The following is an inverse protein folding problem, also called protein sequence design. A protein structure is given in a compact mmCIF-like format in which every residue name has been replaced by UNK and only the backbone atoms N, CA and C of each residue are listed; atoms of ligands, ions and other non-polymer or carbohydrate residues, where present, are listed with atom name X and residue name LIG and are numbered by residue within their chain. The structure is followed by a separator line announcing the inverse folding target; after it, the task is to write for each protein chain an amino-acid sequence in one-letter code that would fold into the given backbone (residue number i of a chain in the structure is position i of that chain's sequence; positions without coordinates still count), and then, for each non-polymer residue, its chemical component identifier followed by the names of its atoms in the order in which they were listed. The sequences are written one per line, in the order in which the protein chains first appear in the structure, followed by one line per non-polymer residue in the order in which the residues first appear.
data_IF_986131400666
#
_entry.id   IF_986131400666
#
_cell.length_a   1.000
_cell.length_b   1.000
_cell.length_c   1.000
_cell.angle_alpha   90.00
_cell.angle_beta   90.00
_cell.angle_gamma   90.00
#
_symmetry.space_group_name_H-M   'P 1'
#
loop_
_entity.id
_entity.type
_entity.pdbx_description
1 polymer ?
#
# COMPACT_ATOMS: atom_id res chain seq x y z
N UNK A 1 -0.81 -14.51 2.72
CA UNK A 1 -0.19 -13.65 3.74
C UNK A 1 -0.76 -13.85 5.10
N UNK A 2 -1.54 -13.87 5.73
CA UNK A 2 -2.27 -14.13 7.05
C UNK A 2 -1.82 -15.26 7.69
N UNK A 3 -1.56 -16.61 7.19
CA UNK A 3 -0.93 -17.91 7.81
C UNK A 3 0.40 -17.70 8.01
N UNK A 4 1.17 -17.25 6.73
CA UNK A 4 2.64 -17.18 7.16
C UNK A 4 3.17 -15.88 7.97
N UNK A 5 2.01 -14.58 8.27
CA UNK A 5 2.06 -14.13 9.04
C UNK A 5 1.94 -14.25 10.64
N UNK A 6 1.18 -15.17 10.61
CA UNK A 6 1.17 -15.75 12.37
C UNK A 6 2.29 -16.52 12.48
N UNK A 7 3.10 -17.70 11.49
CA UNK A 7 3.47 -18.72 11.91
C UNK A 7 4.91 -17.49 11.97
N UNK A 8 5.10 -16.77 11.27
CA UNK A 8 6.32 -15.81 11.47
C UNK A 8 6.43 -15.25 12.95
N UNK A 9 5.47 -14.84 13.35
CA UNK A 9 5.21 -13.95 14.37
C UNK A 9 5.34 -15.07 15.86
N UNK A 10 4.69 -16.27 15.89
CA UNK A 10 4.93 -17.38 16.42
C UNK A 10 6.46 -17.40 16.96
N UNK A 11 7.35 -17.29 15.49
CA UNK A 11 8.85 -17.77 15.88
C UNK A 11 9.72 -16.67 16.34
N UNK A 12 9.00 -15.21 16.33
CA UNK A 12 9.66 -14.21 17.07
C UNK A 12 10.60 -14.55 18.33
N UNK A 13 11.80 -14.20 18.60
CA UNK A 13 12.32 -14.12 19.69
C UNK A 13 13.22 -12.68 20.24
N UNK A 14 13.51 -11.96 19.71
CA UNK A 14 13.88 -10.60 19.97
C UNK A 14 12.92 -9.67 20.29
N UNK A 15 11.33 -8.98 18.98
CA UNK A 15 11.59 -7.87 19.02
C UNK A 15 9.92 -8.52 17.90
N UNK A 16 9.32 -7.47 18.19
CA UNK A 16 8.34 -7.47 16.47
C UNK A 16 7.52 -5.88 16.75
N UNK A 17 7.57 -5.43 15.28
CA UNK A 17 7.59 -4.03 15.04
C UNK A 17 6.26 -3.82 14.15
N UNK A 18 5.24 -3.35 14.47
CA UNK A 18 4.08 -3.37 13.39
C UNK A 18 3.66 -2.08 13.26
N UNK A 19 2.99 -1.27 11.94
CA UNK A 19 3.11 -0.15 11.57
C UNK A 19 1.82 -0.53 10.41
N UNK A 20 0.62 -0.42 11.10
CA UNK A 20 -0.67 -0.13 9.96
C UNK A 20 -1.08 0.87 10.06
N UNK A 21 -1.82 1.57 8.72
CA UNK A 21 -3.08 2.23 8.35
C UNK A 21 -3.99 2.34 9.31
N UNK A 22 -4.72 0.99 8.76
CA UNK A 22 -5.82 0.59 9.20
C UNK A 22 -5.58 -0.52 10.41
N UNK A 23 -5.91 -0.41 11.79
CA UNK A 23 -6.58 -2.03 12.90
C UNK A 23 -7.51 -1.74 12.83
N UNK A 24 -8.28 -3.04 12.50
CA UNK A 24 -9.48 -3.11 13.21
C UNK A 24 -9.90 -4.33 13.90
N UNK A 25 -10.21 -4.32 15.33
CA UNK A 25 -10.93 -5.70 16.06
C UNK A 25 -12.07 -6.67 15.27
N UNK A 26 -11.28 -7.76 14.75
CA UNK A 26 -11.99 -8.86 14.10
C UNK A 26 -11.20 -10.08 14.23
N UNK A 27 -11.24 -10.91 13.61
CA UNK A 27 -11.09 -12.14 13.63
C UNK A 27 -9.24 -11.93 13.80
N UNK A 28 -8.98 -11.17 12.32
CA UNK A 28 -7.69 -11.07 12.11
C UNK A 28 -6.88 -10.63 12.88
N UNK A 29 -7.41 -9.13 13.76
CA UNK A 29 -6.41 -8.88 14.53
C UNK A 29 -7.05 -9.68 15.74
N UNK A 30 -7.66 -10.17 16.26
CA UNK A 30 -7.61 -10.89 17.15
C UNK A 30 -6.83 -12.22 17.23
N UNK A 31 -6.28 -13.09 16.34
CA UNK A 31 -5.68 -14.10 16.23
C UNK A 31 -3.67 -13.23 15.97
N UNK A 32 -3.79 -12.03 15.20
CA UNK A 32 -2.41 -11.32 16.01
C UNK A 32 -2.32 -11.12 16.83
N UNK A 33 -3.10 -10.30 17.87
CA UNK A 33 -3.23 -9.67 19.16
C UNK A 33 -2.44 -10.77 20.04
N UNK A 34 -3.35 -12.03 20.15
CA UNK A 34 -3.09 -13.18 21.12
C UNK A 34 -1.67 -13.41 21.01
N UNK A 35 -0.85 -13.66 19.51
CA UNK A 35 0.67 -13.78 19.64
C UNK A 35 1.61 -12.71 20.04
N UNK A 36 1.12 -11.50 19.94
CA UNK A 36 1.40 -10.13 20.42
C UNK A 36 1.47 -10.15 22.01
N UNK A 37 0.79 -10.49 22.64
CA UNK A 37 0.59 -10.80 24.18
C UNK A 37 0.84 -11.98 24.52
N UNK A 38 1.43 -12.61 23.91
CA UNK A 38 2.17 -14.16 24.49
C UNK A 38 3.69 -13.56 24.52
N UNK A 39 3.96 -12.91 22.94
CA UNK A 39 5.15 -12.63 23.07
C UNK A 39 5.57 -11.40 23.38
N UNK A 40 4.76 -10.19 24.02
CA UNK A 40 5.47 -9.06 25.28
C UNK A 40 5.30 -9.94 26.24
N UNK A 41 4.20 -10.97 26.83
CA UNK A 41 4.79 -11.37 28.28
C UNK A 41 6.00 -12.23 28.41
N UNK A 42 6.28 -12.54 27.56
CA UNK A 42 7.43 -13.35 26.94
C UNK A 42 8.80 -12.37 27.19
N UNK A 43 8.52 -11.49 27.18
CA UNK A 43 9.55 -10.23 27.25
C UNK A 43 10.12 -9.94 26.36
N UNK A 44 9.74 -10.19 24.94
CA UNK A 44 9.80 -9.48 23.83
C UNK A 44 9.71 -8.02 23.78
N UNK A 45 10.54 -7.01 22.86
CA UNK A 45 9.98 -5.84 22.64
C UNK A 45 8.78 -5.79 21.25
N UNK A 46 7.40 -5.52 21.62
CA UNK A 46 6.46 -5.48 21.24
C UNK A 46 5.98 -4.31 20.60
N UNK A 47 6.15 -3.20 20.10
CA UNK A 47 5.95 -2.53 19.25
C UNK A 47 4.60 -2.51 18.33
N UNK A 48 3.21 -1.24 18.53
CA UNK A 48 2.39 -1.18 17.35
C UNK A 48 2.06 0.01 17.05
N UNK A 49 2.47 0.50 15.75
CA UNK A 49 1.49 1.66 15.74
C UNK A 49 0.66 1.88 14.75
N UNK A 50 -0.14 3.11 14.71
CA UNK A 50 -1.29 3.08 13.62
C UNK A 50 -1.91 4.36 13.47
N UNK A 51 -2.27 4.75 12.24
CA UNK A 51 -2.48 5.95 11.95
C UNK A 51 -3.86 6.86 12.74
N UNK A 52 -3.98 7.51 13.23
CA UNK A 52 -4.71 8.08 14.49
C UNK A 52 -6.02 8.25 14.00
N UNK A 53 -6.50 8.55 12.66
CA UNK A 53 -7.70 8.25 11.98
C UNK A 53 -8.66 6.77 12.69
N UNK A 54 -7.94 6.02 12.83
CA UNK A 54 -8.11 4.67 13.40
C UNK A 54 -9.05 4.86 15.06
N UNK A 55 -8.77 5.55 15.76
CA UNK A 55 -9.56 6.52 16.73
C UNK A 55 -10.88 6.86 16.75
N UNK A 56 -11.29 7.41 15.64
CA UNK A 56 -12.16 7.67 14.99
C UNK A 56 -13.33 6.91 14.40
N UNK A 57 -12.59 5.71 14.02
CA UNK A 57 -13.13 5.14 12.89
C UNK A 57 -13.23 3.48 13.65
N UNK A 58 -12.44 2.89 13.97
CA UNK A 58 -12.34 1.63 13.60
C UNK A 58 -11.82 0.85 15.51
N UNK A 59 -11.21 1.74 16.32
CA UNK A 59 -10.93 1.39 17.55
C UNK A 59 -11.44 2.78 18.53
N UNK A 60 -11.30 2.23 19.71
CA UNK A 60 -11.56 3.20 20.71
C UNK A 60 -10.66 3.94 21.58
N UNK A 61 -11.10 5.01 22.04
CA UNK A 61 -9.67 6.16 22.25
C UNK A 61 -8.97 5.36 23.78
N UNK A 62 -9.23 4.78 23.81
CA UNK A 62 -8.37 3.97 25.19
C UNK A 62 -7.93 2.46 24.52
N UNK A 63 -7.73 2.53 23.21
CA UNK A 63 -6.89 1.33 22.76
C UNK A 63 -5.54 0.98 23.13
N UNK A 64 -4.99 2.16 22.98
CA UNK A 64 -3.13 2.41 23.16
C UNK A 64 -3.25 1.74 25.13
N UNK A 65 -4.37 2.44 25.60
CA UNK A 65 -4.05 1.93 26.80
C UNK A 65 -4.43 0.92 27.43
N UNK A 66 -5.17 0.15 26.55
CA UNK A 66 -5.51 -1.45 26.62
C UNK A 66 -4.05 -2.26 26.31
N UNK A 67 -3.43 -1.83 25.11
CA UNK A 67 -2.30 -2.91 24.61
C UNK A 67 -1.30 -2.31 25.72
N UNK A 68 -1.09 -0.85 26.14
CA UNK A 68 0.06 -0.72 27.01
C UNK A 68 -0.09 -2.13 28.98
N UNK A 69 -1.75 -1.92 29.11
CA UNK A 69 -1.99 -2.95 29.78
C UNK A 69 -1.43 -4.19 30.19
N UNK A 70 -1.64 -4.96 28.52
CA UNK A 70 -0.89 -6.39 28.33
C UNK A 70 1.00 -6.06 27.71
N UNK A 71 1.49 -5.43 27.97
CA UNK A 71 2.64 -5.20 27.85
C UNK A 71 3.23 -5.08 26.06
N UNK A 72 2.43 -4.27 25.51
CA UNK A 72 2.66 -3.93 24.44
C UNK A 72 2.87 -2.52 24.06
N UNK A 73 4.02 -2.04 23.55
CA UNK A 73 4.27 -0.49 23.53
C UNK A 73 3.31 0.03 22.06
N UNK A 74 2.43 1.47 22.44
CA UNK A 74 1.54 1.47 21.26
C UNK A 74 1.85 3.01 21.12
N UNK A 75 1.75 3.36 20.14
CA UNK A 75 1.38 5.01 19.62
C UNK A 75 0.29 5.09 18.26
N UNK A 76 0.00 5.87 18.22
CA UNK A 76 -0.89 6.52 17.25
C UNK A 76 0.01 7.61 16.76
N UNK A 77 -0.07 7.56 15.20
CA UNK A 77 0.29 8.59 14.23
C UNK A 77 -0.36 9.70 14.17
N UNK A 78 0.14 10.79 14.61
CA UNK A 78 -1.25 11.97 13.95
C UNK A 78 -2.57 11.93 14.46
N UNK A 79 -2.64 11.83 15.78
CA UNK A 79 -4.32 11.92 16.58
C UNK A 79 -4.97 12.70 15.66
N UNK A 80 -6.09 12.86 15.15
CA UNK A 80 -6.91 13.60 14.89
C UNK A 80 -7.65 14.76 16.06
N UNK A 81 -7.41 16.09 16.13
CA UNK A 81 -7.32 16.77 17.33
C UNK A 81 -8.65 17.82 16.69
N UNK A 82 -9.59 18.64 17.19
CA UNK A 82 -10.57 19.94 16.43
C UNK A 82 -9.97 20.75 16.33
N UNK A 83 -8.77 21.11 15.57
CA UNK A 83 -8.22 22.38 15.13
C UNK A 83 -7.67 21.56 13.89
N UNK A 84 -8.33 23.20 12.95
CA UNK A 84 -7.99 22.76 11.74
C UNK A 84 -6.46 23.30 11.66
N UNK A 85 -6.00 22.27 10.73
CA UNK A 85 -4.31 22.60 10.75
C UNK A 85 -3.97 21.90 9.37
N UNK A 86 -3.50 22.04 8.13
CA UNK A 86 -2.93 21.29 7.32
C UNK A 86 -1.99 20.41 7.40
N UNK A 87 -1.54 20.48 8.78
CA UNK A 87 -0.52 19.62 8.86
C UNK A 87 -1.19 18.11 9.63
N UNK A 88 -2.64 18.06 9.52
CA UNK A 88 -3.88 16.54 9.47
C UNK A 88 -3.92 15.81 8.18
N UNK A 89 -3.70 16.67 7.02
CA UNK A 89 -3.43 16.07 5.81
C UNK A 89 -3.00 14.99 5.69
N UNK A 90 -1.78 14.90 5.87
CA UNK A 90 -0.32 13.81 5.97
C UNK A 90 -0.55 12.38 7.19
N UNK A 91 -0.95 11.51 6.30
CA UNK A 91 -1.06 10.02 7.16
C UNK A 91 -0.18 9.00 6.47
N UNK A 92 -0.02 8.31 7.80
CA UNK A 92 1.04 7.42 7.50
C UNK A 92 -0.07 6.10 7.30
N UNK A 93 -0.08 5.75 5.98
CA UNK A 93 -0.76 5.06 5.18
C UNK A 93 0.41 3.76 4.40
N UNK A 94 1.50 3.42 5.05
CA UNK A 94 2.45 2.55 5.56
C UNK A 94 1.48 0.98 6.35
N UNK A 95 1.94 -0.07 5.51
CA UNK A 95 1.57 -1.57 6.27
C UNK A 95 2.81 -2.51 6.96
N UNK A 96 3.51 -2.09 7.48
CA UNK A 96 5.02 -3.17 7.88
C UNK A 96 4.66 -3.98 8.42
N UNK A 97 5.30 -4.96 9.14
CA UNK A 97 5.64 -5.53 9.99
C UNK A 97 7.60 -6.32 9.62
N UNK A 98 7.77 -5.98 10.68
CA UNK A 98 9.25 -6.58 10.87
C UNK A 98 9.34 -7.35 12.41
N UNK A 99 10.26 -8.73 11.98
CA UNK A 99 10.16 -9.92 13.19
C UNK A 99 11.47 -9.84 13.25
N UNK A 100 12.36 -9.64 14.06
CA UNK A 100 13.47 -9.61 14.76
C UNK A 100 14.59 -9.10 13.14
N UNK A 101 14.21 -8.24 12.70
CA UNK A 101 14.87 -7.79 11.81
C UNK A 101 15.49 -8.54 10.71
N UNK A 102 14.60 -9.83 10.65
CA UNK A 102 15.52 -10.99 9.69
C UNK A 102 14.20 -11.13 8.56
N UNK A 103 13.05 -11.23 9.00
CA UNK A 103 11.66 -11.12 8.14
C UNK A 103 10.49 -9.81 8.17
N UNK A 104 10.11 -9.22 7.21
CA UNK A 104 9.30 -7.97 7.24
C UNK A 104 7.98 -8.15 6.53
N UNK A 105 6.90 -7.86 6.46
CA UNK A 105 6.19 -8.05 5.58
C UNK A 105 5.75 -6.63 4.91
N UNK A 106 5.15 -6.40 3.74
CA UNK A 106 4.48 -4.87 3.41
C UNK A 106 3.42 -4.79 1.85
N UNK A 107 2.80 -4.06 1.78
CA UNK A 107 1.67 -4.22 0.63
C UNK A 107 0.79 -3.64 1.14
N UNK A 108 -0.23 -3.91 -0.05
CA UNK A 108 -1.95 -2.99 0.09
C UNK A 108 -2.54 -3.17 1.20
N UNK A 109 -2.61 -4.84 2.18
CA UNK A 109 -3.33 -5.75 2.94
C UNK A 109 -3.22 -4.64 4.54
N UNK A 110 -4.24 -4.19 5.13
CA UNK A 110 -4.38 -3.59 6.43
C UNK A 110 -5.14 -4.97 7.48
N UNK A 111 -4.99 -4.32 8.89
CA UNK A 111 -5.02 -5.22 9.68
C UNK A 111 -6.51 -5.23 9.95
N UNK A 112 -7.44 -5.74 8.91
CA UNK A 112 -9.66 -5.76 8.94
C UNK A 112 -9.98 -7.40 8.67
N UNK A 113 -10.65 -7.39 8.50
CA UNK A 113 -11.24 -8.98 8.23
C UNK A 113 -11.60 -8.61 6.82
N UNK A 114 -12.01 -7.99 6.33
CA UNK A 114 -12.42 -7.54 4.63
C UNK A 114 -11.17 -7.97 3.83
N UNK A 115 -10.14 -7.15 4.16
CA UNK A 115 -8.67 -7.48 3.17
C UNK A 115 -8.39 -8.77 3.46
N UNK A 116 -8.55 -9.82 3.73
CA UNK A 116 -8.68 -11.09 4.04
C UNK A 116 -9.89 -12.06 3.11
N UNK A 117 -11.10 -11.38 3.13
CA UNK A 117 -12.88 -11.83 2.86
C UNK A 117 -13.11 -12.84 4.06
N UNK A 118 -12.62 -12.19 5.19
CA UNK A 118 -13.55 -12.87 6.57
C UNK A 118 -14.65 -11.88 6.83
N UNK A 119 -14.48 -11.01 6.07
CA UNK A 119 -16.06 -9.88 5.85
C UNK A 119 -16.24 -9.78 4.34
N UNK A 120 -17.41 -9.31 4.03
CA UNK A 120 -17.35 -9.03 2.89
C UNK A 120 -18.02 -7.29 3.08
N UNK A 121 -17.43 -6.60 2.11
CA UNK A 121 -17.76 -4.93 2.42
C UNK A 121 -18.22 -4.61 0.82
N UNK A 122 -17.37 -4.72 -0.08
CA UNK A 122 -17.62 -4.31 -1.78
C UNK A 122 -16.97 -5.48 -2.66
N UNK A 123 -17.85 -6.69 -2.07
CA UNK A 123 -17.44 -8.04 -3.55
C UNK A 123 -16.62 -8.96 -2.42
N UNK A 124 -15.92 -9.21 -3.17
CA UNK A 124 -14.16 -10.11 -3.51
C UNK A 124 -13.13 -9.14 -3.26
N UNK A 125 -12.40 -8.89 -2.27
CA UNK A 125 -11.33 -8.03 -1.98
C UNK A 125 -10.39 -8.68 -2.58
N UNK A 126 -9.47 -8.02 -3.44
CA UNK A 126 -8.35 -8.22 -4.07
C UNK A 126 -7.46 -7.38 -3.41
N UNK A 127 -6.18 -7.94 -2.82
CA UNK A 127 -4.98 -7.52 -2.49
C UNK A 127 -3.59 -7.94 -2.45
N UNK A 128 -2.53 -7.71 -2.70
CA UNK A 128 -1.63 -8.37 -2.60
C UNK A 128 -0.21 -7.70 -1.77
N UNK A 129 0.37 -8.13 -0.99
CA UNK A 129 1.49 -8.07 -0.10
C UNK A 129 2.68 -9.05 -0.27
N UNK A 130 4.53 -8.63 0.24
CA UNK A 130 5.43 -9.46 -0.39
C UNK A 130 5.79 -9.44 1.63
N UNK A 131 6.68 -10.77 1.56
CA UNK A 131 6.91 -11.24 2.47
C UNK A 131 8.81 -10.64 1.97
N UNK A 132 9.00 -10.47 2.64
CA UNK A 132 10.63 -10.25 2.75
C UNK A 132 11.46 -10.73 3.71
N UNK A 133 12.58 -11.30 3.08
CA UNK A 133 13.81 -12.08 4.10
C UNK A 133 15.66 -11.85 3.87
N UNK A 134 16.17 -11.25 4.80
CA UNK A 134 17.00 -10.74 5.19
C UNK A 134 17.33 -9.30 4.44
N UNK A 135 18.63 -9.16 4.22
CA UNK A 135 18.93 -7.44 3.94
C UNK A 135 18.24 -6.49 3.32
N UNK A 136 16.91 -6.81 2.79
CA UNK A 136 15.97 -5.41 2.58
C UNK A 136 15.27 -5.44 3.61
N UNK A 137 15.23 -6.28 4.44
CA UNK A 137 14.37 -6.19 5.86
C UNK A 137 14.86 -4.92 6.52
N UNK A 138 15.92 -4.44 6.79
CA UNK A 138 16.35 -3.35 7.34
C UNK A 138 15.87 -1.88 6.78
N UNK A 139 15.57 -1.87 5.54
CA UNK A 139 15.33 -0.37 5.29
C UNK A 139 13.50 -0.48 5.47
N UNK A 140 12.61 -1.53 5.93
CA UNK A 140 11.40 -1.47 6.47
C UNK A 140 11.44 -0.79 7.93
N UNK A 141 12.67 -1.87 8.32
CA UNK A 141 12.81 -1.78 9.72
C UNK A 141 13.25 -0.05 10.05
N UNK A 142 14.51 0.04 9.48
CA UNK A 142 14.31 1.81 9.30
C UNK A 142 13.37 2.84 9.71
N UNK A 143 12.59 2.64 8.46
CA UNK A 143 11.38 3.14 8.12
C UNK A 143 10.39 3.36 9.09
N UNK A 144 10.21 1.82 10.05
CA UNK A 144 9.23 2.03 11.12
C UNK A 144 9.90 2.85 12.36
N UNK A 145 11.03 2.69 12.42
CA UNK A 145 11.57 2.82 13.54
C UNK A 145 11.95 4.31 13.29
N UNK A 146 12.10 4.99 12.60
CA UNK A 146 12.19 6.69 12.16
C UNK A 146 10.62 7.25 12.50
N UNK A 147 9.31 6.57 11.91
CA UNK A 147 8.23 6.67 12.64
C UNK A 147 7.82 6.94 14.08
N UNK A 148 8.31 5.31 14.42
CA UNK A 148 8.10 5.48 15.96
C UNK A 148 8.89 6.68 16.72
N UNK A 149 10.49 6.95 16.37
CA UNK A 149 10.86 7.62 17.02
C UNK A 149 10.17 9.15 16.77
N UNK A 150 9.28 9.41 15.56
CA UNK A 150 8.92 10.93 15.44
C UNK A 150 8.02 11.01 16.55
N UNK A 151 6.60 10.39 16.63
CA UNK A 151 5.67 10.35 17.60
C UNK A 151 5.89 9.75 18.50
N UNK A 152 6.85 9.56 18.69
CA UNK A 152 7.30 9.02 20.90
C UNK A 152 7.72 9.72 21.39
N UNK A 153 8.05 9.29 22.79
CA UNK A 153 8.93 10.05 23.58
C UNK A 153 9.98 9.50 23.70
N UNK A 154 10.30 7.88 22.80
CA UNK A 154 11.47 6.75 23.28
C UNK A 154 12.21 7.70 22.11
N UNK A 155 13.81 8.12 22.30
CA UNK A 155 14.85 8.84 22.02
C UNK A 155 15.84 8.23 21.06
N UNK A 156 16.35 9.06 20.07
CA UNK A 156 17.53 8.27 19.34
C UNK A 156 18.10 7.17 19.55
N UNK A 157 18.65 6.65 20.63
CA UNK A 157 19.69 5.95 21.45
C UNK A 157 18.70 4.49 21.05
N UNK A 158 17.88 4.54 21.46
CA UNK A 158 16.67 3.24 21.04
C UNK A 158 16.94 2.59 19.81
N UNK A 159 16.50 3.75 18.78
CA UNK A 159 16.70 3.37 17.31
C UNK A 159 17.91 2.74 16.62
N UNK A 160 18.97 3.70 17.15
CA UNK A 160 20.12 3.46 16.97
C UNK A 160 20.44 1.59 17.20
N UNK A 161 20.27 1.49 18.66
CA UNK A 161 20.47 -0.40 18.83
C UNK A 161 19.81 -1.01 17.87
N UNK A 162 18.53 -1.37 17.15
CA UNK A 162 17.74 -1.66 16.20
C UNK A 162 18.92 -1.91 14.83
N UNK A 163 19.29 -0.17 14.44
CA UNK A 163 19.84 -0.17 13.31
C UNK A 163 21.59 -0.44 12.85
N UNK A 164 21.79 -0.78 13.98
CA UNK A 164 23.53 -1.35 14.13
C UNK A 164 23.07 -2.89 14.12
N UNK A 165 22.36 -3.30 14.24
CA UNK A 165 22.16 -5.01 14.01
C UNK A 165 22.07 -5.66 12.66
N UNK A 166 22.83 -6.27 12.14
CA UNK A 166 23.45 -6.91 10.78
C UNK A 166 22.55 -7.79 10.25
N UNK A 167 21.70 -7.36 8.92
CA UNK A 167 20.76 -8.50 8.65
C UNK A 167 21.57 -9.90 8.35
N UNK A 168 20.79 -11.27 8.45
CA UNK A 168 21.66 -12.17 8.03
C UNK A 168 21.87 -11.90 6.31
N UNK A 169 22.76 -12.78 5.85
CA UNK A 169 22.23 -12.55 4.38
C UNK A 169 21.66 -13.69 3.56
N UNK A 170 20.99 -13.50 2.44
CA UNK A 170 20.03 -14.58 1.68
C UNK A 170 20.36 -14.18 0.35
N UNK A 171 20.75 -15.51 0.25
CA UNK A 171 20.87 -15.51 -1.00
C UNK A 171 19.75 -16.07 -2.18
N UNK A 172 19.64 -14.98 -3.49
CA UNK A 172 18.82 -14.57 -3.78
C UNK A 172 19.01 -14.05 -5.68
N UNK A 173 17.99 -14.39 -6.47
CA UNK A 173 18.33 -13.84 -7.80
C UNK A 173 17.65 -12.26 -7.59
N UNK A 174 18.45 -11.65 -8.53
CA UNK A 174 18.30 -9.87 -8.82
C UNK A 174 18.11 -9.06 -7.86
N UNK A 175 17.49 -8.21 -7.19
CA UNK A 175 17.33 -7.09 -6.48
C UNK A 175 15.94 -7.00 -5.93
N UNK A 176 16.12 -6.53 -4.64
CA UNK A 176 14.73 -6.00 -3.72
C UNK A 176 15.50 -5.00 -3.26
N UNK A 177 14.67 -3.90 -3.63
CA UNK A 177 15.08 -2.30 -2.93
C UNK A 177 14.04 -1.96 -2.34
N UNK A 178 13.75 -2.28 -1.14
CA UNK A 178 12.46 -1.50 -0.41
C UNK A 178 12.59 -0.10 -0.01
N UNK A 179 11.87 1.03 -0.28
CA UNK A 179 11.86 2.44 -0.09
C UNK A 179 10.52 3.12 0.41
N UNK A 180 10.80 4.36 0.73
CA UNK A 180 9.76 4.98 1.39
C UNK A 180 9.70 6.42 0.91
N UNK A 181 8.36 6.70 0.86
CA UNK A 181 8.03 8.08 -0.02
C UNK A 181 7.46 8.97 1.52
N UNK A 182 7.60 10.11 1.54
CA UNK A 182 7.20 10.72 2.29
C UNK A 182 7.11 12.56 1.76
N UNK A 183 6.28 13.20 2.71
CA UNK A 183 5.43 14.32 1.89
C UNK A 183 6.24 15.17 2.08
N UNK A 184 7.28 15.33 2.93
CA UNK A 184 8.55 16.43 3.72
C UNK A 184 9.42 16.48 3.61
N UNK A 185 9.55 15.29 2.26
CA UNK A 185 11.14 15.33 1.60
C UNK A 185 10.56 15.87 -0.14
N UNK A 186 11.97 16.64 -0.78
CA UNK A 186 11.47 17.66 -2.19
C UNK A 186 11.53 16.16 -3.06
N UNK A 187 11.82 15.23 -2.56
CA UNK A 187 12.33 13.83 -3.68
C UNK A 187 10.62 13.39 -3.91
N UNK A 188 10.22 12.94 -4.92
CA UNK A 188 8.98 12.15 -5.48
C UNK A 188 9.29 10.55 -5.51
N UNK A 189 10.26 9.78 -4.62
CA UNK A 189 10.38 8.46 -5.27
C UNK A 189 9.19 7.87 -5.54
N UNK A 190 8.23 8.07 -5.15
CA UNK A 190 7.26 7.20 -5.47
C UNK A 190 6.76 7.34 -6.72
N UNK A 191 6.76 8.33 -7.34
CA UNK A 191 6.53 8.94 -8.70
C UNK A 191 7.59 8.67 -9.41
N UNK A 192 8.95 8.97 -9.33
CA UNK A 192 9.69 8.91 -9.91
C UNK A 192 10.01 7.00 -10.06
N UNK A 193 9.84 6.66 -9.55
CA UNK A 193 9.72 4.76 -9.48
C UNK A 193 8.70 4.61 -10.62
N UNK A 194 7.38 4.78 -10.33
CA UNK A 194 6.21 4.61 -11.68
C UNK A 194 6.87 4.89 -12.55
N UNK A 195 7.21 6.47 -12.55
CA UNK A 195 7.49 6.65 -14.25
C UNK A 195 8.78 5.87 -14.87
N UNK A 196 9.99 5.56 -13.86
CA UNK A 196 10.59 4.84 -14.17
C UNK A 196 10.24 3.03 -15.13
N UNK A 197 9.46 2.60 -14.37
CA UNK A 197 9.00 1.33 -15.18
C UNK A 197 8.25 1.92 -16.31
N UNK A 198 6.81 3.04 -16.55
CA UNK A 198 6.57 3.30 -17.86
C UNK A 198 7.40 3.78 -18.90
N UNK A 199 8.70 4.64 -18.41
CA UNK A 199 9.62 5.23 -19.51
C UNK A 199 10.64 4.00 -20.05
N UNK A 200 10.45 3.03 -19.16
CA UNK A 200 11.73 1.90 -19.43
C UNK A 200 11.32 0.72 -20.19
N UNK A 201 10.14 0.84 -20.13
CA UNK A 201 9.37 -0.91 -20.45
C UNK A 201 9.58 -0.88 -21.77
N UNK A 202 9.80 -1.87 -22.57
CA UNK A 202 9.64 -2.09 -23.86
C UNK A 202 8.12 -3.14 -24.37
N UNK A 203 7.86 -3.94 -23.35
CA UNK A 203 7.02 -4.75 -24.46
C UNK A 203 5.75 -4.78 -23.24
N UNK A 204 5.43 -4.50 -22.26
CA UNK A 204 4.63 -4.43 -21.06
C UNK A 204 4.88 -3.58 -20.20
N UNK A 205 3.72 -2.76 -19.81
CA UNK A 205 3.38 -1.98 -18.09
C UNK A 205 1.86 -2.51 -17.77
N UNK A 206 1.71 -3.68 -16.75
CA UNK A 206 0.45 -3.87 -16.12
C UNK A 206 0.76 -3.45 -14.72
N UNK A 207 -0.73 -2.54 -14.58
CA UNK A 207 -0.95 -2.20 -13.29
C UNK A 207 -2.36 -2.12 -12.57
N UNK A 208 -2.20 -2.93 -11.30
CA UNK A 208 -3.34 -2.66 -10.38
C UNK A 208 -3.66 -1.24 -9.41
N UNK A 209 -4.22 -0.66 -9.57
CA UNK A 209 -4.52 0.38 -8.43
C UNK A 209 -6.35 0.44 -7.99
N UNK A 210 -6.02 0.53 -7.08
CA UNK A 210 -7.73 0.96 -6.17
C UNK A 210 -8.52 2.51 -6.79
N UNK A 211 -7.43 3.70 -7.02
CA UNK A 211 -7.45 4.66 -7.64
C UNK A 211 -6.88 5.01 -8.25
N UNK A 212 -7.16 5.77 -9.43
CA UNK A 212 -6.65 6.55 -10.74
C UNK A 212 -6.81 8.00 -10.94
N UNK A 213 -6.63 8.53 -9.84
CA UNK A 213 -5.97 10.11 -9.86
C UNK A 213 -4.83 10.59 -10.23
N UNK A 214 -4.75 10.70 -11.50
CA UNK A 214 -3.59 11.23 -11.87
C UNK A 214 -3.11 12.71 -12.13
N UNK A 215 -2.02 12.72 -11.92
CA UNK A 215 -1.26 14.09 -12.35
C UNK A 215 -0.51 14.40 -13.81
N UNK A 216 -0.40 15.25 -14.39
CA UNK A 216 -0.13 15.31 -15.92
C UNK A 216 1.21 14.21 -16.28
N UNK A 217 2.13 14.03 -15.23
CA UNK A 217 3.41 13.56 -15.75
C UNK A 217 2.68 11.88 -15.76
N UNK A 218 2.19 11.49 -15.55
CA UNK A 218 1.78 10.14 -15.38
C UNK A 218 0.79 10.01 -16.16
N UNK A 219 -0.33 10.48 -16.90
CA UNK A 219 -1.09 10.89 -17.77
C UNK A 219 -0.05 10.57 -18.88
N UNK A 220 0.95 11.39 -19.29
CA UNK A 220 1.42 11.53 -20.07
C UNK A 220 2.82 10.15 -20.35
N UNK A 221 3.05 10.14 -18.91
CA UNK A 221 4.09 8.75 -19.68
C UNK A 221 3.21 7.39 -19.69
N UNK A 222 1.68 6.84 -18.92
CA UNK A 222 1.21 6.02 -19.60
C UNK A 222 0.71 5.96 -21.14
N UNK A 223 0.47 7.49 -21.77
CA UNK A 223 -0.19 7.40 -23.10
C UNK A 223 0.92 7.42 -24.11
N UNK A 224 2.34 8.03 -23.37
CA UNK A 224 3.59 8.13 -24.38
C UNK A 224 4.14 6.62 -24.52
N UNK A 225 3.66 5.89 -23.51
CA UNK A 225 4.26 4.20 -23.23
C UNK A 225 3.01 3.71 -24.53
N UNK A 226 1.91 3.86 -23.99
CA UNK A 226 1.39 2.88 -25.10
C UNK A 226 1.45 3.85 -26.85
N UNK A 227 1.52 4.45 -26.99
CA UNK A 227 1.97 5.01 -28.28
C UNK A 227 3.21 4.78 -28.46
N UNK A 228 4.42 4.41 -27.86
CA UNK A 228 5.49 3.31 -28.51
C UNK A 228 5.52 2.33 -28.68
N UNK A 229 4.36 1.16 -28.11
CA UNK A 229 3.65 0.28 -28.69
C UNK A 229 3.91 -0.45 -26.94
N UNK A 230 4.09 0.07 -26.38
CA UNK A 230 4.00 -0.99 -24.89
C UNK A 230 2.56 -0.97 -24.71
N UNK A 231 2.26 -2.35 -24.33
CA UNK A 231 0.71 -2.94 -23.89
C UNK A 231 1.14 -2.55 -22.72
N UNK A 232 0.10 -1.22 -22.16
CA UNK A 232 -0.32 -0.69 -20.81
C UNK A 232 -1.62 -1.00 -20.45
N UNK A 233 -1.79 -2.23 -19.61
CA UNK A 233 -3.46 -2.31 -19.05
C UNK A 233 -3.27 -2.27 -17.27
N UNK A 234 -4.03 -1.61 -17.24
CA UNK A 234 -4.73 -1.19 -15.28
C UNK A 234 -6.43 -1.84 -15.42
N UNK A 235 -5.56 -2.36 -13.72
CA UNK A 235 -6.98 -3.03 -13.26
C UNK A 235 -7.47 -2.00 -11.87
N UNK A 236 -8.73 -2.41 -12.34
CA UNK A 236 -9.34 -0.99 -10.85
C UNK A 236 -10.55 -1.68 -10.10
N UNK A 237 -11.14 -1.24 -9.19
CA UNK A 237 -12.02 -2.16 -8.50
C UNK A 237 -13.26 -2.26 -10.06
N UNK A 238 -14.27 -3.18 -10.19
CA UNK A 238 -15.47 -3.07 -10.34
C UNK A 238 -16.92 -2.75 -9.58
N UNK A 239 -16.63 -3.05 -8.10
CA UNK A 239 -17.56 -1.91 -6.83
C UNK A 239 -16.86 -1.24 -6.16
N UNK A 240 -16.53 -0.11 -6.73
CA UNK A 240 -15.65 1.18 -5.86
C UNK A 240 -15.72 1.05 -4.06
N UNK A 241 -15.18 1.89 -3.48
CA UNK A 241 -15.70 2.09 -2.23
C UNK A 241 -15.92 3.45 -1.62
N UNK A 242 -15.46 4.48 -2.89
CA UNK A 242 -15.56 5.37 -3.11
C UNK A 242 -16.08 5.63 -4.44
N UNK A 243 -17.31 6.39 -4.72
CA UNK A 243 -18.11 6.39 -5.71
C UNK A 243 -17.41 8.10 -6.49
N UNK A 244 -16.82 8.96 -5.66
CA UNK A 244 -16.46 10.18 -5.93
C UNK A 244 -15.28 9.83 -6.55
N UNK A 245 -14.24 8.89 -6.24
CA UNK A 245 -12.82 8.47 -6.52
C UNK A 245 -12.81 8.00 -7.74
N UNK A 246 -13.65 6.95 -8.16
CA UNK A 246 -14.33 6.17 -9.35
C UNK A 246 -14.83 7.48 -10.13
N UNK A 247 -15.21 8.57 -10.40
CA UNK A 247 -16.00 9.29 -10.83
C UNK A 247 -14.68 10.27 -11.64
N UNK A 248 -13.82 10.53 -10.49
CA UNK A 248 -12.79 11.35 -11.23
C UNK A 248 -11.96 10.41 -12.01
N UNK A 249 -11.70 8.84 -11.46
CA UNK A 249 -10.74 7.84 -12.36
C UNK A 249 -11.58 7.95 -13.70
N UNK A 250 -12.73 8.01 -13.80
CA UNK A 250 -13.26 7.80 -15.18
C UNK A 250 -12.92 9.31 -16.39
N UNK A 251 -12.49 10.12 -15.75
CA UNK A 251 -11.99 11.37 -16.61
C UNK A 251 -11.18 11.14 -17.18
N UNK A 252 -10.19 10.55 -17.37
CA UNK A 252 -8.66 10.17 -17.67
C UNK A 252 -9.16 9.30 -18.36
N UNK A 253 -10.03 8.14 -18.51
CA UNK A 253 -10.30 7.15 -19.27
C UNK A 253 -9.77 7.30 -20.42
N UNK A 254 -10.96 8.57 -20.83
CA UNK A 254 -11.17 8.87 -23.02
C UNK A 254 -9.81 9.11 -23.49
N UNK A 255 -9.14 9.83 -22.66
CA UNK A 255 -7.24 10.56 -22.92
C UNK A 255 -6.87 8.91 -23.04
N UNK A 256 -6.48 8.20 -21.84
CA UNK A 256 -5.71 6.28 -22.24
C UNK A 256 -6.85 5.56 -22.84
N UNK A 257 -7.78 5.19 -23.53
CA UNK A 257 -8.33 5.07 -24.06
C UNK A 257 -7.47 5.00 -25.61
N UNK A 258 -8.10 6.54 -26.13
CA UNK A 258 -7.27 6.61 -26.97
C UNK A 258 -5.67 7.29 -27.42
N UNK A 259 -5.20 6.73 -26.61
CA UNK A 259 -4.03 6.54 -26.80
C UNK A 259 -3.33 4.88 -26.64
N UNK A 260 -4.28 4.15 -26.41
CA UNK A 260 -4.17 2.67 -26.74
C UNK A 260 -3.96 1.65 -25.64
N UNK A 261 -4.40 2.55 -24.23
CA UNK A 261 -3.77 2.08 -22.69
C UNK A 261 -5.68 1.34 -22.82
N UNK A 262 -5.11 0.23 -22.10
CA UNK A 262 -6.54 -0.66 -21.91
C UNK A 262 -6.93 -0.55 -20.28
N UNK A 263 -8.23 -0.68 -20.20
CA UNK A 263 -8.71 -0.10 -18.59
C UNK A 263 -9.30 -1.19 -18.01
N UNK A 264 -9.51 -2.10 -17.26
CA UNK A 264 -10.37 -3.20 -16.75
C UNK A 264 -10.73 -2.80 -15.80
N UNK A 265 -12.12 -3.34 -15.44
CA UNK A 265 -12.60 -3.25 -13.98
C UNK A 265 -12.69 -4.69 -13.39
N UNK A 266 -13.01 -4.90 -12.67
CA UNK A 266 -12.43 -6.53 -11.03
C UNK A 266 -13.97 -6.67 -11.01
N UNK A 267 -14.83 -7.37 -11.76
CA UNK A 267 -16.16 -7.64 -11.86
C UNK A 267 -16.45 -8.58 -10.21
N UNK A 268 -15.90 -9.07 -10.06
CA UNK A 268 -16.07 -9.88 -8.56
C UNK A 268 -16.00 -8.91 -7.48
N UNK A 269 -15.39 -7.71 -7.33
CA UNK A 269 -15.30 -6.85 -6.36
C UNK A 269 -14.41 -5.63 -6.81
N UNK A 270 -13.56 -5.40 -5.05
CA UNK A 270 -12.60 -4.57 -5.20
C UNK A 270 -11.35 -4.73 -5.27
N UNK A 271 -10.56 -4.58 -6.50
CA UNK A 271 -9.16 -4.24 -6.44
C UNK A 271 -8.47 -3.18 -4.99
N UNK A 272 -8.01 -4.03 -4.34
CA UNK A 272 -7.09 -2.61 -3.23
C UNK A 272 -5.70 -3.01 -3.65
N UNK A 273 -4.97 -3.96 -4.55
CA UNK A 273 -3.35 -4.12 -4.59
C UNK A 273 -2.93 -2.78 -4.88
N UNK A 274 -1.41 -2.43 -4.85
CA UNK A 274 -0.93 -1.08 -5.46
C UNK A 274 0.56 -1.91 -6.30
N UNK A 275 0.08 -2.54 -7.44
CA UNK A 275 1.31 -3.26 -8.47
C UNK A 275 1.45 -2.50 -9.61
N UNK A 276 2.68 -2.86 -10.27
CA UNK A 276 3.28 -2.26 -10.90
C UNK A 276 4.07 -3.32 -11.42
N UNK A 277 3.80 -3.85 -12.85
CA UNK A 277 4.84 -5.08 -13.48
C UNK A 277 4.85 -5.01 -15.01
N UNK A 278 6.44 -4.85 -15.02
CA UNK A 278 7.00 -4.55 -16.34
C UNK A 278 8.07 -5.88 -17.26
N UNK A 279 7.54 -6.22 -18.28
CA UNK A 279 8.90 -6.83 -19.18
C UNK A 279 9.59 -8.16 -18.03
N UNK A 280 9.03 -8.48 -17.43
CA UNK A 280 9.02 -9.86 -16.29
C UNK A 280 10.23 -9.27 -16.28
N UNK A 281 10.92 -8.22 -15.92
CA UNK A 281 12.09 -8.00 -15.10
C UNK A 281 11.74 -6.91 -14.12
N UNK A 282 10.66 -5.95 -13.65
CA UNK A 282 10.31 -5.21 -13.08
C UNK A 282 9.55 -5.31 -12.12
N UNK A 283 9.19 -5.02 -11.21
CA UNK A 283 7.90 -5.10 -10.37
C UNK A 283 8.35 -4.15 -9.31
N UNK A 284 6.91 -2.92 -8.68
CA UNK A 284 6.31 -2.47 -7.79
C UNK A 284 5.44 -3.17 -6.84
N UNK A 285 5.64 -3.38 -5.72
CA UNK A 285 4.61 -3.69 -5.03
C UNK A 285 4.34 -2.97 -3.13
N UNK A 286 3.19 -2.28 -3.19
CA UNK A 286 3.62 -2.03 -1.61
C UNK A 286 2.23 -0.63 -1.15
N UNK A 287 2.06 0.53 -0.57
CA UNK A 287 1.50 0.76 -0.37
C UNK A 287 0.71 1.94 -0.85
N UNK A 288 1.29 2.50 -2.10
CA UNK A 288 1.02 3.84 -2.69
C UNK A 288 0.31 3.63 -4.21
N UNK A 289 -0.40 3.99 -3.97
CA UNK A 289 -1.85 4.02 -5.04
C UNK A 289 -1.48 5.04 -6.10
N UNK A 290 -2.36 4.82 -7.06
CA UNK A 290 -1.86 5.95 -8.10
C UNK A 290 -3.05 7.29 -8.18
N UNK A 291 -2.58 7.90 -7.08
CA UNK A 291 -3.64 9.01 -7.10
C UNK A 291 -2.05 10.32 -6.11
N UNK A 292 -2.88 11.39 -5.43
CA UNK A 292 -2.05 12.77 -5.55
C UNK A 292 -1.75 12.32 -4.15
N UNK A 293 -3.05 11.86 -3.22
CA UNK A 293 -2.65 11.84 -1.80
C UNK A 293 -1.96 10.75 -1.56
N UNK A 294 -1.63 9.60 -2.01
CA UNK A 294 -0.13 8.76 -1.84
C UNK A 294 0.46 9.26 -2.09
N UNK A 295 1.07 10.03 -3.54
CA UNK A 295 2.06 10.65 -4.15
C UNK A 295 3.04 11.37 -3.59
N UNK A 296 1.84 12.78 -3.01
CA UNK A 296 1.92 13.82 -2.20
C UNK A 296 2.02 14.00 -1.15
N UNK A 297 1.07 13.46 -0.23
CA UNK A 297 0.70 13.78 1.55
C UNK A 297 0.55 12.50 2.29
N UNK A 298 0.99 11.50 1.45
CA UNK A 298 1.22 10.30 2.74
C UNK A 298 2.30 9.86 2.79
N UNK A 299 2.81 8.87 4.20
CA UNK A 299 3.58 8.47 4.79
C UNK A 299 3.86 7.16 3.37
N UNK A 300 4.57 6.21 2.94
CA UNK A 300 3.93 4.94 2.32
C UNK A 300 5.42 4.10 1.93
N UNK A 301 5.49 3.35 1.81
CA UNK A 301 6.35 2.24 0.80
C UNK A 301 5.91 1.51 -0.07
N UNK A 302 7.20 1.66 -1.07
CA UNK A 302 7.20 0.24 -1.56
C UNK A 302 8.09 -0.36 -1.89
N UNK A 303 8.31 -1.77 -2.65
CA UNK A 303 9.63 -2.23 -3.11
C UNK A 303 9.57 -3.12 -3.98
N UNK A 304 10.43 -2.05 -5.05
CA UNK A 304 10.95 -2.52 -6.39
C UNK A 304 11.92 -3.61 -6.16
N UNK A 305 11.40 -4.42 -7.62
CA UNK A 305 12.04 -5.84 -7.33
C UNK A 305 12.93 -5.80 -8.84
N UNK A 306 13.85 -6.06 -9.06
CA UNK A 306 14.47 -6.17 -10.40
C UNK A 306 15.05 -7.82 -10.62
N UNK A 307 14.79 -7.96 -11.92
CA UNK A 307 15.36 -9.50 -12.26
C UNK A 307 15.37 -10.59 -11.28
N UNK A 308 14.33 -10.60 -10.59
CA UNK A 308 13.55 -11.44 -9.52
C UNK A 308 12.62 -13.07 -10.01
N UNK A 309 12.87 -13.25 -9.30
CA UNK A 309 11.56 -14.21 -9.77
C UNK A 309 10.12 -14.04 -9.25
N UNK A 310 10.24 -13.73 -8.15
CA UNK A 310 8.74 -12.98 -8.03
C UNK A 310 8.13 -11.77 -8.80
N UNK A 311 8.38 -11.30 -9.37
CA UNK A 311 8.24 -10.53 -11.09
C UNK A 311 7.33 -11.30 -11.95
N UNK A 312 7.56 -12.73 -11.70
CA UNK A 312 6.71 -13.55 -12.71
C UNK A 312 5.72 -13.90 -12.03
N UNK A 313 5.82 -13.95 -11.01
CA UNK A 313 4.35 -14.54 -9.80
C UNK A 313 3.24 -13.44 -9.86
N UNK A 314 3.74 -12.27 -9.49
CA UNK A 314 3.52 -10.74 -9.29
C UNK A 314 2.40 -10.80 -10.87
N UNK A 315 2.90 -10.91 -12.24
CA UNK A 315 2.85 -11.12 -13.70
C UNK A 315 1.69 -12.11 -13.38
N UNK A 316 1.66 -12.97 -13.80
CA UNK A 316 0.38 -14.63 -13.01
C UNK A 316 -0.41 -13.81 -12.20
N UNK A 317 -0.44 -13.10 -11.52
CA UNK A 317 -1.43 -12.83 -10.18
C UNK A 317 -2.46 -11.50 -10.93
N UNK A 318 -1.21 -10.46 -11.77
CA UNK A 318 -2.00 -9.97 -12.69
C UNK A 318 -3.12 -10.34 -13.30
N UNK A 319 -2.51 -11.27 -14.73
CA UNK A 319 -3.09 -12.13 -15.57
C UNK A 319 -4.47 -12.79 -15.06
N UNK A 320 -3.97 -13.49 -13.47
CA UNK A 320 -5.54 -13.98 -12.85
C UNK A 320 -6.52 -13.33 -12.98
N UNK A 321 -5.72 -11.85 -12.32
CA UNK A 321 -7.49 -11.02 -12.04
C UNK A 321 -7.62 -10.24 -12.87
N UNK A 322 -6.89 -9.96 -14.37
CA UNK A 322 -7.51 -9.52 -15.42
C UNK A 322 -8.46 -10.59 -16.03
N UNK A 323 -8.17 -11.74 -16.05
CA UNK A 323 -9.26 -12.52 -16.46
C UNK A 323 -10.52 -12.95 -16.07
N UNK A 324 -10.92 -12.41 -14.57
CA UNK A 324 -11.96 -11.73 -13.76
C UNK A 324 -12.36 -10.32 -13.79
N UNK A 325 -12.10 -9.97 -14.77
CA UNK A 325 -11.90 -8.16 -14.69
C UNK A 325 -12.60 -8.25 -16.85
N UNK A 326 -13.62 -6.91 -16.73
CA UNK A 326 -14.49 -6.74 -17.23
C UNK A 326 -13.61 -5.45 -18.02
N UNK A 327 -13.31 -5.38 -19.41
CA UNK A 327 -12.74 -4.48 -20.18
C UNK A 327 -13.20 -3.03 -20.51
N UNK A 328 -12.83 -2.06 -20.05
CA UNK A 328 -13.74 -0.89 -20.49
C UNK A 328 -13.60 -0.84 -21.86
N UNK A 329 -14.32 0.10 -22.86
CA UNK A 329 -14.72 0.89 -24.20
C UNK A 329 -15.09 2.01 -24.34
N UNK A 330 -14.37 2.92 -24.97
CA UNK A 330 -14.91 3.65 -25.56
C UNK A 330 -16.41 3.48 -25.44
N UNK A 331 -17.26 2.80 -26.16
CA UNK A 331 -18.41 2.56 -26.43
C UNK A 331 -18.96 2.68 -24.86
N UNK A 332 -18.33 1.44 -24.39
CA UNK A 332 -19.07 1.29 -22.60
C UNK A 332 -19.05 2.83 -21.83
N UNK A 333 -17.64 3.42 -22.09
CA UNK A 333 -17.54 4.34 -21.45
C UNK A 333 -18.78 5.87 -21.75
N UNK A 334 -18.94 5.75 -23.13
CA UNK A 334 -20.40 6.53 -23.47
C UNK A 334 -21.45 6.57 -23.02
N UNK A 335 -21.55 5.16 -22.79
CA UNK A 335 -23.06 4.78 -21.70
C UNK A 335 -23.05 4.96 -20.72
N UNK A 336 -21.96 5.43 -20.02
CA UNK A 336 -22.45 5.67 -18.80
C UNK A 336 -22.51 7.07 -18.10
N UNK A 337 -23.83 7.15 -17.30
CA UNK A 337 -24.89 7.97 -16.74
C UNK A 337 -24.03 9.61 -17.13
N UNK A 338 -24.60 10.45 -17.67
CA UNK A 338 -24.34 11.83 -17.67
C UNK A 338 -23.78 12.82 -15.98
N UNK A 339 -24.33 11.93 -15.20
CA UNK A 339 -24.22 12.50 -13.87
C UNK A 339 -22.74 11.86 -13.18
N UNK A 340 -22.56 10.63 -13.61
CA UNK A 340 -20.75 10.49 -13.20
C UNK A 340 -20.13 11.40 -14.02
N UNK A 341 -20.33 11.70 -14.75
CA UNK A 341 -19.47 12.12 -15.88
C UNK A 341 -18.62 13.64 -15.48
N UNK A 342 -20.21 14.45 -15.23
CA UNK A 342 -20.11 15.60 -14.55
C UNK A 342 -19.88 15.63 -12.98
N UNK A 343 -20.17 14.73 -12.35
CA UNK A 343 -19.58 14.33 -11.18
C UNK A 343 -17.93 14.30 -10.98
N UNK A 344 -17.47 13.57 -12.07
CA UNK A 344 -15.84 13.48 -11.99
C UNK A 344 -15.44 14.78 -12.11
N UNK A 345 -15.77 15.83 -13.20
CA UNK A 345 -14.98 16.83 -13.96
C UNK A 345 -15.37 17.82 -12.34
N UNK A 346 -16.07 17.92 -11.89
CA UNK A 346 -16.73 18.81 -10.60
C UNK A 346 -15.34 18.38 -9.46
N UNK A 347 -15.41 17.40 -9.36
CA UNK A 347 -14.15 16.77 -8.29
C UNK A 347 -13.27 16.43 -8.73
N UNK A 348 -12.70 16.53 -10.00
CA UNK A 348 -11.20 16.94 -10.24
C UNK A 348 -10.92 18.02 -10.34
N UNK A 349 -11.58 19.03 -10.06
CA UNK A 349 -11.09 20.02 -9.87
C UNK A 349 -10.53 20.32 -8.16
N UNK A 350 -10.98 19.64 -7.63
CA UNK A 350 -10.16 19.41 -5.72
C UNK A 350 -9.36 17.98 -5.47
N UNK A 351 -9.19 17.63 -6.87
CA UNK A 351 -8.04 16.02 -6.78
C UNK A 351 -7.40 16.26 -5.97
N UNK A 352 -6.79 17.45 -6.07
CA UNK A 352 -4.84 17.42 -5.17
C UNK A 352 -5.59 17.66 -4.67
N UNK A 353 -6.20 17.73 -3.76
CA UNK A 353 -6.94 17.97 -2.34
C UNK A 353 -7.72 16.57 -1.42
N UNK A 354 -7.41 15.49 -2.26
CA UNK A 354 -8.62 14.18 -1.83
C UNK A 354 -7.67 13.21 -1.52
#
# INVERSE_FOLDING_TARGET
MVPSLLEDLKKAERYIFMEYFIIDEGIMWGEILAILEEKANAGLDVRVMFDGMNEMTTLSYDYIERLHKVGIKAQAFSPVKPILSIYYNYRDHRKITVIDGQVAYTGGVNIADEYVNKRERFGHWKDTALRLDGSAVQTLKALFLTMWTVTGIEGKRDMEHYLQEKPQKREGQGLVLPYGNSPLTYHKVAEDVYLHLLNTSTDYVHIMTPYLILDDELVRAMTFAAKRGVDVRIIMPGIPDKQYAFDIATTYFKALLDAGVRIFRYTPGFVHAKVYVSDSQQAVVGTINTDYRSLYQNFEDGVFLYKNLEVLHIEQDFERTQALSEEVTLESLSKMAMAHRLGGYLFSLIGPLM
#
